data_IF_907309834780
#
_entry.id   IF_907309834780
#
_cell.length_a   1.000
_cell.length_b   1.000
_cell.length_c   1.000
_cell.angle_alpha   90.00
_cell.angle_beta   90.00
_cell.angle_gamma   90.00
#
_symmetry.space_group_name_H-M   'P 1'
#
loop_
_entity.id
_entity.type
_entity.pdbx_description
1 polymer ?
#
# COMPACT_ATOMS: atom_id res chain seq x y z
N UNK A 1 0.62 25.53 2.94
CA UNK A 1 1.37 24.02 2.51
C UNK A 1 0.47 23.68 1.13
N UNK A 2 1.14 23.23 0.05
CA UNK A 2 0.03 22.90 -0.94
C UNK A 2 -0.55 21.36 -1.13
N UNK A 3 0.75 20.64 -0.21
CA UNK A 3 0.28 19.17 0.19
C UNK A 3 -0.91 19.06 0.93
N UNK A 4 -1.57 19.37 2.02
CA UNK A 4 -2.32 19.59 2.96
C UNK A 4 -3.92 20.11 2.06
N UNK A 5 -4.08 20.21 0.87
CA UNK A 5 -5.14 21.18 -0.13
C UNK A 5 -5.80 19.63 -0.29
N UNK A 6 -7.20 19.80 0.08
CA UNK A 6 -7.34 18.71 -0.03
C UNK A 6 -7.55 17.78 -1.55
N UNK A 7 -7.68 18.95 -2.64
CA UNK A 7 -7.74 18.55 -4.47
C UNK A 7 -6.87 17.77 -4.76
N UNK A 8 -5.52 18.37 -3.80
CA UNK A 8 -4.00 17.68 -3.70
C UNK A 8 -3.69 16.27 -2.81
N UNK A 9 -4.07 16.26 -1.97
CA UNK A 9 -3.72 15.39 -0.66
C UNK A 9 -4.59 13.83 -0.98
N UNK A 10 -5.96 14.04 -1.27
CA UNK A 10 -6.79 12.90 -1.46
C UNK A 10 -6.92 12.77 -2.80
N UNK A 11 -6.17 13.48 -3.59
CA UNK A 11 -6.48 12.97 -5.45
C UNK A 11 -5.13 12.29 -5.83
N UNK A 12 -3.64 13.20 -5.49
CA UNK A 12 -2.58 13.10 -6.23
C UNK A 12 -1.51 11.75 -5.16
N UNK A 13 -1.99 11.87 -3.80
CA UNK A 13 -1.55 11.08 -2.98
C UNK A 13 -2.09 9.30 -3.24
N UNK A 14 -3.77 9.80 -2.63
CA UNK A 14 -4.08 8.35 -2.89
C UNK A 14 -4.83 7.81 -4.56
N UNK A 15 -5.37 8.61 -5.27
CA UNK A 15 -5.39 7.84 -6.39
C UNK A 15 -4.32 7.98 -7.69
N UNK A 16 -3.80 8.63 -7.33
CA UNK A 16 -2.15 9.02 -8.40
C UNK A 16 -1.47 7.72 -7.77
N UNK A 17 -0.99 7.51 -6.57
CA UNK A 17 -0.29 6.25 -6.10
C UNK A 17 -1.09 4.58 -6.40
N UNK A 18 -2.39 4.76 -6.85
CA UNK A 18 -3.09 3.14 -6.38
C UNK A 18 -3.14 3.26 -8.24
N UNK A 19 -3.04 4.15 -8.87
CA UNK A 19 -3.15 3.91 -10.47
C UNK A 19 -0.99 3.56 -11.10
N UNK A 20 -0.30 4.46 -10.45
CA UNK A 20 1.20 4.48 -10.91
C UNK A 20 2.00 3.31 -10.57
N UNK A 21 1.58 3.03 -8.53
CA UNK A 21 2.44 1.89 -8.24
C UNK A 21 2.26 0.61 -9.14
N UNK A 22 1.57 -0.40 -9.28
CA UNK A 22 1.10 -1.18 -10.42
C UNK A 22 1.68 -0.88 -11.50
N UNK A 23 1.82 0.09 -12.32
CA UNK A 23 2.30 0.13 -13.50
C UNK A 23 4.00 0.43 -13.77
N UNK A 24 4.49 0.90 -12.34
CA UNK A 24 6.21 1.16 -12.30
C UNK A 24 6.65 -0.50 -11.88
N UNK A 25 5.44 -1.61 -11.17
CA UNK A 25 6.19 -3.13 -10.87
C UNK A 25 5.98 -3.73 -11.90
N UNK A 26 4.91 -3.77 -13.25
CA UNK A 26 4.61 -4.29 -14.30
C UNK A 26 6.20 -3.94 -15.04
N UNK A 27 5.79 -2.32 -15.70
CA UNK A 27 6.97 -2.59 -16.50
C UNK A 27 8.25 -2.47 -16.12
N UNK A 28 8.69 -2.38 -14.79
CA UNK A 28 10.19 -2.85 -14.33
C UNK A 28 9.85 -4.73 -14.47
N UNK A 29 9.23 -5.50 -14.32
CA UNK A 29 9.33 -6.65 -13.55
C UNK A 29 8.64 -7.91 -14.18
N UNK A 30 7.61 -7.16 -15.06
CA UNK A 30 6.80 -7.70 -15.58
C UNK A 30 5.96 -9.24 -15.01
N UNK A 31 6.42 -8.80 -13.67
CA UNK A 31 5.46 -9.81 -12.94
C UNK A 31 3.85 -10.51 -12.59
N UNK A 32 3.56 -11.30 -12.22
CA UNK A 32 2.22 -11.47 -11.56
C UNK A 32 1.90 -10.86 -10.57
N UNK A 33 1.08 -9.94 -10.12
CA UNK A 33 0.55 -9.60 -9.07
C UNK A 33 -0.18 -10.52 -8.49
N UNK A 34 -1.56 -11.13 -8.80
CA UNK A 34 -2.49 -11.85 -8.47
C UNK A 34 -1.72 -13.22 -8.23
N UNK A 35 -2.13 -13.45 -6.33
CA UNK A 35 -1.83 -14.48 -5.83
C UNK A 35 -0.34 -13.98 -4.72
N UNK A 36 0.41 -12.97 -5.26
CA UNK A 36 1.45 -12.62 -4.39
C UNK A 36 0.89 -12.02 -3.37
N UNK A 37 1.92 -11.89 -2.11
CA UNK A 37 1.65 -11.55 -1.27
C UNK A 37 2.40 -10.01 -0.66
N UNK A 38 2.03 -9.03 -0.80
CA UNK A 38 2.22 -7.92 -0.99
C UNK A 38 2.03 -7.12 -0.34
N UNK A 39 3.58 -6.56 0.80
CA UNK A 39 3.49 -5.81 1.89
C UNK A 39 3.40 -4.47 1.68
N UNK A 40 2.79 -3.81 2.30
CA UNK A 40 3.23 -1.83 1.93
C UNK A 40 2.80 -1.65 3.96
N UNK A 41 4.11 -0.69 3.88
CA UNK A 41 4.57 -0.34 4.68
C UNK A 41 4.18 1.01 4.67
N UNK A 42 3.80 1.43 5.79
CA UNK A 42 2.51 2.48 5.80
C UNK A 42 1.02 2.59 5.24
N UNK A 43 0.05 3.08 6.26
CA UNK A 43 -0.97 3.40 5.46
C UNK A 43 -1.58 4.48 5.51
N UNK A 44 -1.09 5.90 5.11
CA UNK A 44 -1.27 7.13 4.85
C UNK A 44 -1.90 6.90 3.75
N UNK A 45 -2.23 8.32 3.20
CA UNK A 45 -2.66 8.87 1.68
C UNK A 45 -2.01 7.93 0.87
N UNK A 46 -0.80 7.91 0.18
CA UNK A 46 -0.32 7.04 -0.53
C UNK A 46 -0.49 5.85 -0.36
N UNK A 47 -0.29 5.01 0.97
CA UNK A 47 -0.57 3.46 1.24
C UNK A 47 -1.63 2.84 1.27
N UNK A 48 -2.75 3.57 1.39
CA UNK A 48 -4.42 3.72 0.80
C UNK A 48 -4.42 3.40 -0.75
N UNK A 49 -3.87 4.13 -1.39
CA UNK A 49 -3.58 3.85 -2.70
C UNK A 49 -2.90 2.78 -3.41
N UNK A 50 -2.20 2.38 -2.29
CA UNK A 50 -0.77 1.56 -3.29
C UNK A 50 -1.67 -0.27 -2.38
N UNK A 51 -2.46 0.08 -1.54
CA UNK A 51 -3.07 -1.16 -0.95
C UNK A 51 -4.80 -1.15 -1.52
N UNK A 52 -5.37 -0.68 -2.27
CA UNK A 52 -6.20 -1.07 -2.69
C UNK A 52 -6.19 -0.87 -4.17
N UNK A 53 -4.98 -0.36 -4.57
CA UNK A 53 -4.28 -1.30 -6.07
C UNK A 53 -3.81 -2.92 -6.18
N UNK A 54 -3.50 -2.97 -4.74
CA UNK A 54 -2.41 -4.31 -5.25
C UNK A 54 -3.60 -5.60 -4.62
N UNK A 55 -4.78 -4.67 -3.82
CA UNK A 55 -5.86 -5.93 -3.59
C UNK A 55 -6.91 -6.13 -4.81
N UNK A 56 -7.40 -5.23 -5.50
CA UNK A 56 -7.76 -4.84 -6.91
C UNK A 56 -7.01 -5.72 -8.22
N UNK A 57 -5.37 -6.31 -7.97
CA UNK A 57 -4.99 -7.06 -8.54
C UNK A 57 -5.14 -8.34 -8.38
N UNK A 58 -5.28 -8.70 -7.29
CA UNK A 58 -5.81 -10.31 -6.64
C UNK A 58 -4.75 -10.59 -5.95
N UNK A 59 -4.10 -9.40 -5.11
CA UNK A 59 -3.24 -9.43 -4.65
C UNK A 59 -3.31 -9.88 -3.06
N UNK A 60 -3.02 -10.66 -1.91
CA UNK A 60 -2.84 -10.90 -0.44
C UNK A 60 -2.27 -9.62 0.11
N UNK A 61 -2.47 -8.75 0.72
CA UNK A 61 -2.19 -7.54 0.98
C UNK A 61 -1.71 -7.06 2.45
N UNK A 62 -0.54 -7.02 2.85
CA UNK A 62 -0.50 -7.31 4.57
C UNK A 62 0.38 -5.58 4.49
N UNK A 63 -0.61 -4.80 5.75
CA UNK A 63 0.31 -3.60 5.91
C UNK A 63 0.79 -3.45 7.30
N UNK A 64 2.16 -2.87 7.86
CA UNK A 64 3.12 -2.84 8.64
C UNK A 64 2.36 -0.72 8.75
N UNK A 65 2.31 -0.85 10.40
CA UNK A 65 1.83 0.43 10.39
C UNK A 65 1.94 0.56 12.05
N UNK A 66 2.90 1.69 12.21
CA UNK A 66 2.65 2.17 13.69
C UNK A 66 1.94 3.47 13.96
N UNK A 67 1.14 3.55 13.22
CA UNK A 67 0.00 4.78 13.75
C UNK A 67 -1.28 3.44 14.29
N UNK A 68 -2.08 3.69 15.43
CA UNK A 68 -2.97 2.24 15.42
C UNK A 68 -4.39 2.82 14.83
N UNK A 69 -4.79 4.34 14.52
CA UNK A 69 -5.43 4.43 14.05
C UNK A 69 -5.53 4.06 11.93
N UNK A 70 -4.53 4.36 11.55
CA UNK A 70 -3.97 3.73 10.20
C UNK A 70 -4.25 2.41 9.93
N UNK A 71 -3.46 1.58 11.16
CA UNK A 71 -3.33 0.09 11.17
C UNK A 71 -4.90 -0.35 11.11
N UNK A 72 -5.99 0.42 12.42
CA UNK A 72 -7.25 -0.13 12.08
C UNK A 72 -8.42 0.01 11.09
N UNK A 73 -8.01 1.37 10.33
CA UNK A 73 -8.48 1.62 8.93
C UNK A 73 -7.89 0.23 8.23
N UNK A 74 -7.09 -0.17 7.72
CA UNK A 74 -6.52 -1.28 7.31
C UNK A 74 -7.06 -2.23 7.34
N UNK A 75 -7.20 -2.41 8.73
CA UNK A 75 -8.21 -3.96 9.75
C UNK A 75 -9.34 -3.78 8.82
N UNK A 76 -10.18 -2.81 9.17
CA UNK A 76 -11.45 -2.29 8.29
C UNK A 76 -11.67 -2.71 6.93
N UNK A 77 -10.70 -2.55 5.99
CA UNK A 77 -10.61 -2.97 4.61
C UNK A 77 -10.19 -4.44 4.74
N UNK A 78 -10.00 -5.38 5.51
CA UNK A 78 -9.46 -6.37 5.39
C UNK A 78 -8.69 -6.80 5.28
N UNK A 79 -7.27 -5.93 4.95
CA UNK A 79 -6.11 -5.96 4.83
C UNK A 79 -5.33 -6.56 6.24
N UNK A 80 -4.63 -7.10 6.35
CA UNK A 80 -3.86 -8.40 7.35
C UNK A 80 -2.94 -6.68 7.83
N UNK A 81 -2.44 -6.82 9.17
CA UNK A 81 -1.52 -6.02 10.30
C UNK A 81 -0.45 -7.27 10.94
N UNK A 82 0.89 -6.64 10.06
CA UNK A 82 1.50 -7.33 10.39
C UNK A 82 3.05 -6.39 10.80
N UNK A 83 3.80 -6.85 12.04
CA UNK A 83 5.26 -6.62 12.22
C UNK A 83 6.21 -6.51 10.86
N UNK A 84 6.72 -5.39 10.54
CA UNK A 84 7.90 -5.50 9.04
C UNK A 84 8.63 -6.88 9.38
N UNK A 85 9.15 -7.12 10.76
CA UNK A 85 9.77 -8.39 11.16
C UNK A 85 9.33 -10.41 10.41
N UNK A 86 7.80 -10.01 10.25
CA UNK A 86 6.92 -10.99 10.41
C UNK A 86 7.00 -11.25 8.96
N UNK A 87 6.30 -9.44 8.39
CA UNK A 87 5.70 -9.54 6.99
C UNK A 87 7.32 -9.90 5.90
N UNK A 88 8.57 -9.59 6.39
CA UNK A 88 9.83 -9.99 5.86
C UNK A 88 10.12 -11.46 5.16
N UNK A 89 9.34 -12.66 6.08
CA UNK A 89 9.15 -13.80 6.05
C UNK A 89 8.58 -14.42 5.08
N UNK A 90 7.19 -13.61 4.91
CA UNK A 90 6.36 -14.61 3.63
C UNK A 90 5.82 -13.18 2.65
N UNK A 91 6.51 -11.92 2.62
CA UNK A 91 6.52 -10.91 1.30
C UNK A 91 7.35 -11.36 0.28
N UNK A 92 6.24 -11.18 -1.40
CA UNK A 92 7.06 -11.27 -2.28
C UNK A 92 7.10 -10.07 -3.07
N UNK A 93 6.50 -9.06 -2.63
CA UNK A 93 6.41 -7.31 -3.21
C UNK A 93 6.76 -6.59 -1.86
N UNK A 94 7.41 -5.94 -1.81
CA UNK A 94 7.73 -4.62 -0.65
C UNK A 94 7.70 -3.08 -1.21
N UNK A 95 6.24 -2.42 -1.07
CA UNK A 95 6.21 -0.89 -0.86
C UNK A 95 6.25 -0.08 0.46
N UNK A 96 7.43 0.80 0.46
CA UNK A 96 7.39 1.78 1.62
C UNK A 96 6.45 2.95 1.29
N UNK A 97 5.70 3.54 2.04
CA UNK A 97 5.17 4.55 1.83
C UNK A 97 4.68 5.78 3.19
N UNK A 98 6.12 4.92 4.15
CA UNK A 98 5.74 5.57 5.54
C UNK A 98 6.22 7.29 5.46
N UNK A 99 7.26 7.65 4.34
CA UNK A 99 8.17 8.85 4.48
C UNK A 99 8.85 9.05 5.50
N UNK A 100 9.22 7.91 6.29
CA UNK A 100 10.03 8.21 7.41
C UNK A 100 11.54 8.10 7.82
#
# INVERSE_FOLDING_TARGET
>A
NVNDSVTKSKFDNVYGCRESLADGIKRATDVMMAGKVVVVAGYGDVGKGCAQAMKGLGSRVIVTEIDPICALQASMEGFQIMTMDEAAKIGDIFVTTTGC
#
